data_IF_095215247142
#
_entry.id   IF_095215247142
#
_cell.length_a   1.000
_cell.length_b   1.000
_cell.length_c   1.000
_cell.angle_alpha   90.00
_cell.angle_beta   90.00
_cell.angle_gamma   90.00
#
_symmetry.space_group_name_H-M   'P 1'
#
loop_
_entity.id
_entity.type
_entity.pdbx_description
1 polymer ?
#
# COMPACT_ATOMS: atom_id res chain seq x y z
N UNK A 1 -7.32 49.55 5.61
CA UNK A 1 -5.81 49.94 4.91
C UNK A 1 -4.82 49.06 4.71
N UNK A 2 -4.47 48.26 3.98
CA UNK A 2 -3.79 48.47 2.80
C UNK A 2 -2.11 47.94 3.36
N UNK A 3 -1.78 47.16 2.49
CA UNK A 3 -1.55 46.51 1.93
C UNK A 3 -0.18 45.67 1.70
N UNK A 4 -0.08 44.50 1.32
CA UNK A 4 0.93 44.41 0.25
C UNK A 4 0.80 42.61 0.26
N UNK A 5 0.35 42.07 -0.32
CA UNK A 5 -0.05 41.17 -1.15
C UNK A 5 1.33 40.70 -2.24
N UNK A 6 1.92 40.00 -1.73
CA UNK A 6 2.70 39.27 -3.22
C UNK A 6 2.89 38.11 -3.06
N UNK A 7 1.05 37.48 -2.96
CA UNK A 7 1.10 36.16 -3.49
C UNK A 7 1.03 36.33 -5.10
N UNK A 8 1.35 34.99 -5.86
CA UNK A 8 1.44 34.29 -6.86
C UNK A 8 2.02 34.93 -8.13
N UNK A 9 3.09 34.32 -7.98
CA UNK A 9 2.97 32.96 -8.78
C UNK A 9 4.56 32.32 -9.25
N UNK A 10 4.10 31.05 -10.08
CA UNK A 10 5.09 30.46 -11.51
C UNK A 10 4.23 29.31 -11.88
N UNK A 11 3.51 29.76 -12.86
CA UNK A 11 2.90 28.84 -14.02
C UNK A 11 4.01 27.51 -14.46
N UNK A 12 3.91 26.32 -14.71
CA UNK A 12 4.32 25.59 -15.75
C UNK A 12 3.30 25.44 -17.16
N UNK A 13 3.78 26.58 -18.21
CA UNK A 13 3.65 25.80 -19.49
C UNK A 13 5.41 25.54 -19.07
N UNK A 14 5.87 24.74 -20.16
CA UNK A 14 7.45 23.92 -20.67
C UNK A 14 8.48 24.42 -19.38
N UNK A 15 8.18 24.87 -17.92
CA UNK A 15 9.07 24.95 -16.87
C UNK A 15 8.82 24.27 -15.89
N UNK A 16 10.53 23.14 -15.49
CA UNK A 16 10.44 22.32 -14.99
C UNK A 16 11.11 23.70 -14.08
N UNK A 17 10.85 23.73 -12.33
CA UNK A 17 11.30 23.82 -10.85
C UNK A 17 10.67 23.19 -10.07
N UNK A 18 11.62 22.03 -9.54
CA UNK A 18 11.46 21.33 -8.34
C UNK A 18 11.62 21.91 -7.11
N UNK A 19 10.71 22.04 -6.69
CA UNK A 19 10.40 22.28 -5.09
C UNK A 19 9.48 21.75 -4.43
N UNK A 20 10.12 20.14 -4.08
CA UNK A 20 9.25 19.06 -3.33
C UNK A 20 9.10 19.28 -2.73
N UNK A 21 8.13 20.22 -1.97
CA UNK A 21 7.36 20.53 -0.47
C UNK A 21 6.62 19.06 -0.03
N UNK A 22 7.05 18.42 -0.26
CA UNK A 22 7.59 17.30 1.59
C UNK A 22 7.03 17.80 1.90
N UNK A 23 6.31 17.29 3.26
CA UNK A 23 6.18 17.87 4.68
C UNK A 23 7.47 16.86 5.25
N UNK A 24 8.64 17.79 4.71
CA UNK A 24 9.59 17.50 5.83
C UNK A 24 9.57 18.31 6.47
N UNK A 25 9.41 17.64 7.64
CA UNK A 25 9.15 18.59 9.22
C UNK A 25 10.30 19.57 9.34
N UNK A 26 9.55 21.17 9.49
CA UNK A 26 10.42 22.23 9.10
C UNK A 26 11.89 21.86 8.36
N UNK A 27 12.46 22.58 7.50
CA UNK A 27 13.58 22.74 7.05
C UNK A 27 15.02 21.82 6.91
N UNK A 28 15.13 20.97 5.47
CA UNK A 28 16.12 20.44 5.02
C UNK A 28 15.78 20.67 3.37
N UNK A 29 17.02 21.08 2.82
CA UNK A 29 17.09 20.98 1.47
C UNK A 29 17.21 19.63 0.92
N UNK A 30 17.10 19.55 -0.74
CA UNK A 30 16.95 18.44 -1.24
C UNK A 30 18.19 17.40 -1.45
N UNK A 31 19.32 17.86 -0.60
CA UNK A 31 20.61 16.97 -0.39
C UNK A 31 19.71 15.88 0.97
N UNK A 32 18.71 16.47 1.75
CA UNK A 32 18.55 15.24 3.08
C UNK A 32 17.67 13.89 2.45
N UNK A 33 17.07 14.19 1.47
CA UNK A 33 16.13 13.48 0.87
C UNK A 33 16.76 12.07 0.28
N UNK A 34 17.73 12.53 -0.28
CA UNK A 34 19.26 10.86 -0.38
C UNK A 34 19.39 10.32 0.85
N UNK A 35 19.19 10.74 2.02
CA UNK A 35 19.63 10.09 2.66
C UNK A 35 18.23 9.45 3.76
N UNK A 36 17.19 9.96 3.36
CA UNK A 36 15.57 9.82 4.08
C UNK A 36 15.72 8.18 4.04
N UNK A 37 15.52 7.16 4.77
CA UNK A 37 14.63 6.09 4.19
C UNK A 37 13.11 5.75 3.97
N UNK A 38 12.41 6.92 4.66
CA UNK A 38 11.03 7.19 4.26
C UNK A 38 10.40 8.47 3.25
N UNK A 39 9.99 7.68 2.18
CA UNK A 39 8.98 8.95 1.41
C UNK A 39 7.60 8.79 2.00
N UNK A 40 7.28 10.07 2.10
CA UNK A 40 5.76 10.05 2.90
C UNK A 40 5.23 10.93 2.30
N UNK A 41 3.77 10.93 1.43
CA UNK A 41 2.77 11.70 1.06
C UNK A 41 1.57 11.00 1.72
N UNK A 42 0.93 12.27 2.21
CA UNK A 42 -0.37 12.07 3.19
C UNK A 42 -1.34 12.78 2.99
N UNK A 43 -2.78 13.01 3.67
CA UNK A 43 -3.27 14.04 3.92
C UNK A 43 -2.63 15.24 3.72
N UNK A 44 -2.04 15.86 4.26
CA UNK A 44 -1.62 17.13 4.33
C UNK A 44 -0.85 17.29 2.35
N UNK A 45 -0.65 16.15 1.77
CA UNK A 45 0.12 16.52 0.40
C UNK A 45 -1.16 16.40 -0.66
N UNK A 46 -2.48 15.93 -0.20
CA UNK A 46 -3.40 15.76 -1.03
C UNK A 46 -4.06 17.17 -2.44
N UNK A 47 -3.48 18.61 -1.99
CA UNK A 47 -4.10 19.43 -2.88
C UNK A 47 -3.32 19.44 -4.12
N UNK A 48 -2.07 19.17 -3.75
CA UNK A 48 -0.69 19.25 -5.14
C UNK A 48 -0.42 18.10 -5.80
N UNK A 49 -0.15 16.73 -4.55
CA UNK A 49 0.37 15.61 -4.76
C UNK A 49 -0.59 15.08 -5.77
N UNK A 50 -0.06 15.05 -7.29
CA UNK A 50 -0.51 14.26 -8.80
C UNK A 50 0.93 13.64 -8.84
N UNK A 51 0.48 12.43 -10.06
CA UNK A 51 1.12 12.27 -10.90
C UNK A 51 2.24 12.19 -11.58
N UNK A 52 2.22 13.82 -11.75
CA UNK A 52 3.33 14.62 -12.31
C UNK A 52 4.51 14.80 -11.12
N UNK A 53 4.09 15.47 -9.82
CA UNK A 53 4.65 14.92 -8.78
C UNK A 53 5.69 13.94 -8.31
N UNK A 54 5.18 12.80 -8.55
CA UNK A 54 5.32 11.34 -8.53
C UNK A 54 5.84 10.88 -9.37
N UNK A 55 6.02 11.44 -10.69
CA UNK A 55 7.06 10.96 -11.85
C UNK A 55 8.45 12.21 -11.58
N UNK A 56 8.34 12.95 -10.97
CA UNK A 56 9.35 14.22 -10.89
C UNK A 56 10.09 13.55 -9.71
N UNK A 57 10.02 12.92 -8.60
CA UNK A 57 10.18 12.30 -7.67
C UNK A 57 11.37 10.96 -7.66
N UNK A 58 9.77 10.28 -8.83
CA UNK A 58 11.42 8.81 -9.40
C UNK A 58 12.33 9.49 -10.11
N UNK A 59 12.38 10.55 -10.88
CA UNK A 59 13.44 10.96 -11.81
C UNK A 59 14.62 11.78 -10.39
N UNK A 60 14.13 12.31 -9.21
CA UNK A 60 15.03 12.58 -8.83
C UNK A 60 15.95 11.49 -7.86
N UNK A 61 14.58 10.60 -7.39
CA UNK A 61 15.54 9.04 -7.23
C UNK A 61 15.91 7.78 -7.80
N UNK A 62 16.67 8.36 -9.00
CA UNK A 62 17.70 7.91 -9.65
C UNK A 62 19.12 7.09 -9.17
N UNK A 63 19.47 7.97 -8.34
CA UNK A 63 20.97 8.07 -7.56
C UNK A 63 20.72 7.58 -6.30
N UNK A 64 21.13 6.32 -6.08
CA UNK A 64 21.11 5.69 -4.81
C UNK A 64 20.65 6.24 -3.01
N UNK A 65 19.48 5.96 -3.62
CA UNK A 65 18.64 6.38 -2.86
C UNK A 65 17.86 4.96 -2.15
N UNK A 66 18.34 4.96 -0.45
CA UNK A 66 18.13 4.05 0.76
C UNK A 66 16.85 4.32 0.70
N UNK A 67 15.87 3.82 0.14
CA UNK A 67 14.40 4.15 0.60
C UNK A 67 13.58 2.63 0.72
N UNK A 68 14.00 3.02 2.55
CA UNK A 68 12.88 1.65 2.85
C UNK A 68 10.99 1.64 3.01
N UNK A 69 10.97 3.51 2.70
CA UNK A 69 9.62 2.66 3.42
C UNK A 69 8.63 4.15 2.51
N UNK A 70 7.87 3.55 1.37
CA UNK A 70 7.09 4.49 0.43
C UNK A 70 5.57 4.58 1.13
N UNK A 71 4.98 5.42 1.90
CA UNK A 71 3.59 5.54 2.12
C UNK A 71 2.94 6.80 1.60
N UNK A 72 1.75 6.36 0.53
CA UNK A 72 1.02 7.50 -0.04
C UNK A 72 -0.51 7.20 0.29
N UNK A 73 -0.90 8.14 1.05
CA UNK A 73 -2.28 7.91 2.06
C UNK A 73 -3.06 8.95 1.81
N UNK A 74 -4.08 8.90 1.29
CA UNK A 74 -5.06 9.68 1.07
C UNK A 74 -4.50 10.73 0.09
N UNK A 75 -4.20 10.69 -1.09
CA UNK A 75 -3.62 11.41 -2.17
C UNK A 75 -4.65 11.16 -3.60
N UNK A 76 -5.47 11.34 -3.83
CA UNK A 76 -6.80 11.04 -4.52
C UNK A 76 -6.56 11.94 -5.68
N UNK A 77 -5.32 12.52 -6.11
CA UNK A 77 -5.11 12.86 -7.14
C UNK A 77 -3.71 12.09 -8.28
N UNK A 78 -3.51 11.61 -7.44
CA UNK A 78 -2.24 10.25 -7.63
C UNK A 78 -3.06 9.12 -8.02
N UNK A 79 -2.72 8.55 -9.51
CA UNK A 79 -3.68 7.71 -10.45
C UNK A 79 -2.78 6.00 -10.53
N UNK A 80 -3.80 4.88 -10.10
CA UNK A 80 -2.06 4.01 -11.04
C UNK A 80 -1.82 4.18 -11.94
N UNK A 81 -1.67 4.66 -13.04
CA UNK A 81 -0.63 5.29 -14.03
C UNK A 81 0.02 6.21 -13.87
N UNK A 82 0.39 7.03 -12.48
CA UNK A 82 1.29 8.01 -11.53
C UNK A 82 2.08 6.85 -11.27
N UNK A 83 1.56 5.77 -10.43
CA UNK A 83 2.06 4.95 -9.53
C UNK A 83 3.04 3.66 -10.45
N UNK A 84 2.20 3.69 -11.21
CA UNK A 84 3.18 2.33 -12.51
C UNK A 84 4.12 3.23 -12.87
N UNK A 85 4.07 4.48 -13.11
CA UNK A 85 5.11 5.28 -14.57
C UNK A 85 6.20 5.58 -13.03
N UNK A 86 6.09 5.58 -11.55
CA UNK A 86 6.98 5.95 -11.00
C UNK A 86 7.94 4.51 -10.49
N UNK A 87 7.03 3.53 -10.54
CA UNK A 87 7.69 1.96 -10.49
C UNK A 87 9.01 1.57 -11.53
N UNK A 88 8.33 1.99 -13.19
CA UNK A 88 9.14 2.01 -13.85
C UNK A 88 10.06 3.14 -14.58
N UNK A 89 9.62 3.93 -13.83
CA UNK A 89 11.12 4.96 -13.92
C UNK A 89 12.26 5.22 -12.91
N UNK A 90 11.84 4.56 -11.84
CA UNK A 90 12.55 4.63 -10.67
C UNK A 90 13.44 3.34 -10.53
N UNK A 91 14.66 3.17 -10.76
CA UNK A 91 15.71 2.13 -10.54
C UNK A 91 15.17 1.76 -9.38
N UNK A 92 15.43 -0.25 -9.69
CA UNK A 92 15.08 -1.16 -8.90
C UNK A 92 15.51 -0.56 -7.60
N UNK A 93 14.52 -0.26 -6.46
CA UNK A 93 14.39 0.00 -5.41
C UNK A 93 14.72 -1.11 -3.99
N UNK A 94 15.95 -1.98 -4.09
CA UNK A 94 16.63 -3.17 -3.62
C UNK A 94 16.12 -3.22 -2.69
N UNK A 95 15.74 -1.96 -1.41
CA UNK A 95 15.96 -2.10 -0.07
C UNK A 95 14.52 -1.02 0.04
N UNK A 96 13.82 -1.12 -0.58
CA UNK A 96 12.51 -0.93 -0.33
C UNK A 96 11.69 -1.82 0.26
N UNK A 97 11.49 -1.85 1.65
CA UNK A 97 10.58 -3.18 2.41
C UNK A 97 9.68 -3.36 2.82
N UNK A 98 9.01 -1.92 2.92
CA UNK A 98 7.32 -1.37 3.28
C UNK A 98 6.98 0.02 2.31
N UNK A 99 5.90 -0.36 1.53
CA UNK A 99 4.78 -0.12 0.79
C UNK A 99 3.57 0.21 2.04
N UNK A 100 3.15 1.11 1.59
CA UNK A 100 2.06 1.56 2.24
C UNK A 100 1.09 2.72 1.61
N UNK A 101 -0.30 1.99 0.94
CA UNK A 101 -1.28 2.67 0.00
C UNK A 101 -2.62 2.82 0.59
N UNK A 102 -2.67 2.89 1.71
CA UNK A 102 -3.95 3.04 2.70
C UNK A 102 -4.91 4.02 2.40
N UNK A 103 -6.27 3.69 1.84
CA UNK A 103 -7.10 4.90 1.73
C UNK A 103 -7.15 5.64 0.40
N UNK A 104 -6.69 4.83 -0.26
CA UNK A 104 -5.99 4.63 -2.30
C UNK A 104 -7.03 4.96 -3.47
N UNK A 105 -8.38 3.77 -2.90
CA UNK A 105 -9.63 3.68 -3.67
C UNK A 105 -9.10 3.28 -4.99
N UNK A 106 -9.47 3.65 -5.92
CA UNK A 106 -9.24 3.31 -7.46
C UNK A 106 -7.40 3.76 -7.73
N UNK A 107 -6.71 4.25 -6.97
CA UNK A 107 -5.28 4.42 -7.25
C UNK A 107 -4.07 3.58 -7.36
N UNK A 108 -4.54 2.20 -6.59
CA UNK A 108 -3.88 1.08 -6.84
C UNK A 108 -4.42 -0.59 -7.07
N UNK A 109 -4.30 -0.73 -8.32
CA UNK A 109 -4.84 -2.05 -9.35
C UNK A 109 -3.43 -3.40 -9.61
N UNK A 110 -3.72 -4.11 -9.85
CA UNK A 110 -2.82 -5.17 -9.98
C UNK A 110 -1.65 -4.85 -10.99
N UNK A 111 -1.53 -3.93 -12.08
CA UNK A 111 -0.71 -3.80 -13.11
C UNK A 111 0.12 -2.71 -11.57
N UNK A 112 -0.59 -2.22 -11.05
CA UNK A 112 0.33 -0.96 -10.05
C UNK A 112 1.31 -2.30 -9.01
N UNK A 113 0.55 -3.36 -8.75
CA UNK A 113 1.46 -4.32 -7.48
C UNK A 113 2.69 -5.35 -8.72
N UNK A 114 1.87 -5.74 -10.02
CA UNK A 114 3.11 -5.81 -10.77
C UNK A 114 4.07 -4.89 -11.04
N UNK A 115 4.10 -3.74 -11.25
CA UNK A 115 5.17 -2.98 -11.22
C UNK A 115 5.73 -2.78 -9.97
N UNK A 116 5.36 -2.92 -8.66
CA UNK A 116 5.91 -2.70 -7.77
C UNK A 116 6.87 -4.13 -7.57
N UNK A 117 6.79 -5.23 -8.08
CA UNK A 117 7.37 -6.27 -8.03
C UNK A 117 8.33 -6.00 -9.01
N UNK A 118 8.72 -5.84 -9.91
CA UNK A 118 9.64 -5.39 -11.00
C UNK A 118 10.20 -4.38 -10.32
N UNK A 119 9.90 -3.47 -9.44
CA UNK A 119 10.96 -2.30 -8.72
C UNK A 119 11.65 -2.81 -7.36
N UNK A 120 10.70 -3.48 -6.86
CA UNK A 120 11.27 -3.47 -5.27
C UNK A 120 11.06 -5.29 -4.69
N UNK A 121 12.38 -5.59 -5.31
CA UNK A 121 12.26 -7.13 -4.93
C UNK A 121 12.60 -7.72 -3.51
N UNK A 122 13.11 -6.19 -2.65
CA UNK A 122 13.11 -6.64 -1.03
C UNK A 122 11.55 -6.54 -0.47
N UNK A 123 10.26 -6.12 -1.13
CA UNK A 123 9.42 -5.85 -0.68
C UNK A 123 8.71 -6.97 1.04
N UNK A 124 8.65 -6.54 1.63
CA UNK A 124 7.93 -7.30 2.74
C UNK A 124 6.54 -6.89 3.47
N UNK A 125 6.43 -5.85 3.73
CA UNK A 125 5.19 -5.34 4.15
C UNK A 125 4.61 -4.37 3.19
N UNK A 126 3.34 -4.68 3.00
CA UNK A 126 2.09 -4.14 1.94
C UNK A 126 1.01 -4.07 2.47
N UNK A 127 0.44 -2.96 3.07
CA UNK A 127 -0.55 -2.21 3.14
C UNK A 127 -1.80 -1.42 2.04
N UNK A 128 -2.76 -1.89 1.87
CA UNK A 128 -3.49 -1.71 0.97
C UNK A 128 -5.18 -1.25 1.15
N UNK A 129 -5.10 -1.07 2.44
CA UNK A 129 -6.73 -1.04 2.71
C UNK A 129 -7.42 0.05 2.30
N UNK A 130 -8.72 -0.38 1.59
CA UNK A 130 -9.60 0.15 0.52
C UNK A 130 -9.33 0.48 -0.80
N UNK A 131 -7.94 -0.80 -0.86
CA UNK A 131 -7.69 -0.98 -2.78
C UNK A 131 -8.54 -1.77 -3.11
N UNK A 132 -9.74 -0.57 -3.71
CA UNK A 132 -10.92 -1.33 -4.42
C UNK A 132 -10.67 -2.01 -5.65
N UNK A 133 -9.54 -2.38 -6.51
CA UNK A 133 -9.09 -2.58 -7.89
C UNK A 133 -8.09 -3.69 -7.96
N UNK A 134 -7.86 -3.51 -6.38
CA UNK A 134 -6.61 -4.79 -6.42
C UNK A 134 -7.64 -6.25 -6.23
N UNK A 135 -7.29 -7.40 -6.62
CA UNK A 135 -7.46 -8.64 -7.35
C UNK A 135 -6.54 -9.90 -6.42
N UNK A 136 -7.25 -10.81 -5.77
CA UNK A 136 -6.71 -11.73 -5.46
C UNK A 136 -5.34 -12.14 -6.36
N UNK A 137 -5.69 -11.97 -7.89
CA UNK A 137 -4.43 -12.19 -8.59
C UNK A 137 -3.32 -11.57 -8.68
N UNK A 138 -3.83 -10.04 -8.37
CA UNK A 138 -2.56 -9.21 -8.56
C UNK A 138 -1.78 -9.23 -7.27
N UNK A 139 -2.21 -9.44 -5.96
CA UNK A 139 -1.89 -9.51 -4.45
C UNK A 139 -0.81 -10.76 -4.92
N UNK A 140 -0.78 -12.02 -5.20
CA UNK A 140 -0.33 -13.10 -5.96
C UNK A 140 0.82 -12.79 -6.53
N UNK A 141 1.10 -11.96 -7.13
CA UNK A 141 1.56 -11.30 -8.25
C UNK A 141 3.27 -10.94 -7.10
N UNK A 142 2.91 -10.59 -6.29
CA UNK A 142 4.10 -9.82 -5.23
C UNK A 142 3.98 -10.14 -4.18
N UNK A 143 3.27 -11.82 -3.54
CA UNK A 143 3.25 -12.45 -2.44
C UNK A 143 4.30 -13.19 -1.86
N UNK A 144 5.50 -13.44 -2.75
CA UNK A 144 6.78 -13.85 -2.38
C UNK A 144 7.49 -14.04 -1.17
N UNK A 145 7.58 -12.97 -1.09
CA UNK A 145 8.43 -12.31 -0.45
C UNK A 145 7.87 -11.44 1.02
N UNK A 146 6.45 -11.82 0.70
CA UNK A 146 5.31 -10.80 1.86
C UNK A 146 5.10 -11.59 3.35
N UNK A 147 5.68 -10.54 4.45
CA UNK A 147 5.92 -11.29 5.71
C UNK A 147 4.45 -10.32 6.05
N UNK A 148 4.42 -9.41 6.10
CA UNK A 148 2.57 -8.47 6.46
C UNK A 148 1.96 -8.09 5.13
N UNK A 149 0.89 -8.21 4.94
CA UNK A 149 -0.08 -7.62 4.34
C UNK A 149 -1.62 -7.58 4.55
N UNK A 150 -1.92 -6.24 4.38
CA UNK A 150 -3.16 -5.94 4.77
C UNK A 150 -3.54 -5.62 3.53
N UNK A 151 -5.12 -5.94 3.66
CA UNK A 151 -5.82 -5.77 2.02
C UNK A 151 -7.43 -5.57 3.18
N UNK A 152 -7.55 -5.11 3.89
CA UNK A 152 -8.76 -4.70 4.73
C UNK A 152 -9.78 -3.83 3.60
N UNK A 153 -10.79 -4.10 3.48
CA UNK A 153 -11.60 -3.14 2.65
C UNK A 153 -11.55 -3.56 1.40
N UNK A 154 -10.55 -4.44 0.92
CA UNK A 154 -10.35 -4.99 -0.48
C UNK A 154 -11.44 -5.38 -1.04
N UNK A 155 -12.54 -5.30 -1.80
CA UNK A 155 -13.83 -6.18 -1.79
C UNK A 155 -13.66 -7.04 -2.82
N UNK A 156 -12.66 -7.01 -4.14
CA UNK A 156 -11.66 -7.97 -4.87
C UNK A 156 -11.64 -9.45 -4.41
N UNK A 157 -10.92 -9.34 -3.12
CA UNK A 157 -10.04 -10.06 -2.46
C UNK A 157 -10.84 -11.40 -2.10
N UNK A 158 -10.98 -12.29 -2.43
CA UNK A 158 -11.26 -13.70 -2.64
C UNK A 158 -10.30 -14.47 -1.83
N UNK A 159 -11.06 -15.86 -1.91
CA UNK A 159 -10.67 -17.22 -1.33
C UNK A 159 -9.24 -17.73 -1.93
N UNK A 160 -8.85 -17.12 -3.24
CA UNK A 160 -7.93 -17.36 -4.39
C UNK A 160 -6.70 -17.22 -4.04
N UNK A 161 -6.43 -16.10 -3.26
CA UNK A 161 -5.22 -15.53 -2.32
C UNK A 161 -4.70 -16.33 -1.84
N UNK A 162 -5.59 -17.26 -0.84
CA UNK A 162 -4.96 -17.73 1.08
C UNK A 162 -4.24 -19.11 0.46
N UNK A 163 -3.84 -19.44 -1.36
CA UNK A 163 -3.36 -20.19 -1.05
C UNK A 163 -1.38 -19.75 -1.27
N UNK A 164 -1.26 -18.51 -1.76
CA UNK A 164 -0.10 -18.08 -2.78
C UNK A 164 0.75 -17.15 -1.70
N UNK A 165 0.85 -17.34 -0.22
CA UNK A 165 1.11 -16.43 0.35
C UNK A 165 2.39 -17.24 1.74
N UNK A 166 3.17 -17.99 0.93
CA UNK A 166 4.40 -18.62 1.62
C UNK A 166 5.03 -18.70 2.61
N UNK A 167 4.93 -17.09 2.83
CA UNK A 167 5.62 -16.48 4.27
C UNK A 167 5.33 -15.62 5.14
N UNK A 168 3.71 -15.63 4.70
CA UNK A 168 2.83 -14.16 5.20
C UNK A 168 2.98 -14.48 7.18
N UNK A 169 3.32 -13.80 8.05
CA UNK A 169 3.40 -13.88 9.38
C UNK A 169 1.89 -12.92 9.88
N UNK A 170 2.04 -11.50 8.99
CA UNK A 170 0.58 -11.15 9.20
C UNK A 170 -0.39 -10.70 8.58
N UNK A 171 -1.68 -11.24 8.21
CA UNK A 171 -2.58 -10.83 7.49
C UNK A 171 -3.82 -10.08 7.76
N UNK A 172 -4.33 -9.37 7.03
CA UNK A 172 -5.94 -8.46 7.42
C UNK A 172 -6.65 -8.73 6.28
N UNK A 173 -7.65 -9.14 6.46
CA UNK A 173 -8.96 -9.30 5.75
C UNK A 173 -9.89 -8.87 5.94
N UNK A 174 -10.22 -8.03 6.72
CA UNK A 174 -11.39 -7.35 7.15
C UNK A 174 -12.13 -6.87 6.46
N UNK A 175 -13.71 -7.11 5.79
CA UNK A 175 -14.34 -6.43 4.58
C UNK A 175 -14.39 -7.22 3.25
N UNK A 176 -13.34 -8.22 3.43
CA UNK A 176 -13.26 -8.89 2.24
C UNK A 176 -14.20 -9.77 1.40
N UNK A 177 -13.93 -11.07 0.51
CA UNK A 177 -14.85 -11.88 0.44
C UNK A 177 -14.54 -13.01 0.41
N UNK A 178 -13.04 -13.37 1.26
CA UNK A 178 -12.60 -14.36 1.79
C UNK A 178 -13.60 -15.06 3.03
N UNK A 179 -13.70 -16.45 2.63
CA UNK A 179 -14.90 -16.92 3.22
C UNK A 179 -14.45 -18.50 4.52
N UNK A 180 -14.55 -19.02 4.99
CA UNK A 180 -14.44 -20.20 6.07
C UNK A 180 -13.56 -20.88 4.76
N UNK A 181 -13.66 -21.21 3.73
CA UNK A 181 -12.63 -22.13 2.48
C UNK A 181 -11.44 -21.35 2.31
N UNK A 182 -11.08 -20.12 2.57
CA UNK A 182 -10.31 -19.44 2.24
C UNK A 182 -9.06 -19.35 3.72
N UNK A 183 -9.82 -19.38 4.82
CA UNK A 183 -9.14 -20.19 6.07
C UNK A 183 -9.11 -21.14 6.30
N UNK A 184 -9.68 -21.95 5.49
CA UNK A 184 -9.05 -23.50 5.72
C UNK A 184 -7.40 -23.69 4.45
N UNK A 185 -7.80 -22.75 3.73
CA UNK A 185 -6.25 -22.68 2.60
C UNK A 185 -5.49 -22.09 3.29
N UNK A 186 -5.55 -20.98 3.71
CA UNK A 186 -4.35 -20.09 5.01
C UNK A 186 -3.94 -21.16 5.97
N UNK A 187 -4.44 -21.91 6.80
CA UNK A 187 -4.44 -22.99 8.05
C UNK A 187 -3.14 -24.27 6.63
N UNK A 188 -3.48 -24.25 5.47
CA UNK A 188 -2.48 -25.40 4.74
C UNK A 188 -1.55 -24.58 4.55
N UNK A 189 -1.44 -23.44 3.88
CA UNK A 189 -0.81 -22.88 2.99
C UNK A 189 0.30 -21.90 3.67
N UNK A 190 -0.38 -21.24 4.54
CA UNK A 190 0.74 -20.60 5.07
C UNK A 190 1.16 -20.96 6.75
N UNK A 191 2.29 -21.20 6.65
CA UNK A 191 2.69 -22.03 7.53
C UNK A 191 3.28 -21.18 8.53
N UNK A 192 4.14 -20.03 8.44
CA UNK A 192 4.56 -18.94 8.77
C UNK A 192 3.42 -18.24 9.94
N UNK A 193 2.00 -17.93 8.94
CA UNK A 193 1.22 -17.22 10.23
C UNK A 193 1.13 -17.37 11.26
N UNK A 194 1.02 -15.40 11.87
CA UNK A 194 0.58 -15.78 13.22
C UNK A 194 -0.19 -15.03 13.91
N UNK A 195 -0.64 -14.02 13.00
CA UNK A 195 -1.56 -13.08 13.23
C UNK A 195 -2.12 -12.56 12.25
N UNK A 196 -3.74 -12.94 12.57
CA UNK A 196 -4.69 -12.60 11.39
C UNK A 196 -5.92 -11.60 11.86
N UNK A 197 -6.11 -10.45 11.00
CA UNK A 197 -6.72 -9.51 11.67
C UNK A 197 -8.11 -9.30 10.85
N UNK A 198 -8.94 -9.90 11.68
CA UNK A 198 -10.34 -9.66 11.31
C UNK A 198 -11.05 -8.63 11.45
N UNK A 199 -12.35 -8.14 9.97
CA UNK A 199 -13.30 -7.21 10.92
C UNK A 199 -14.31 -7.72 11.92
N UNK A 200 -14.56 -7.12 12.58
CA UNK A 200 -15.80 -6.89 13.99
C UNK A 200 -17.22 -7.40 12.93
N UNK A 201 -17.81 -8.55 13.11
CA UNK A 201 -19.29 -8.22 12.35
C UNK A 201 -19.83 -6.49 12.96
N UNK A 202 -19.95 -5.79 11.95
CA UNK A 202 -20.64 -4.24 12.34
C UNK A 202 -22.10 -4.65 11.49
N UNK A 203 -22.74 -3.83 12.14
CA UNK A 203 -24.27 -3.64 11.41
C UNK A 203 -24.41 -2.45 10.20
N UNK A 204 -23.18 -2.19 9.63
CA UNK A 204 -22.89 -1.22 8.48
C UNK A 204 -23.25 -2.02 7.20
N UNK A 205 -23.34 -0.99 6.44
CA UNK A 205 -23.13 -1.35 4.49
C UNK A 205 -22.14 -1.89 3.68
N UNK A 206 -20.58 -1.77 4.03
CA UNK A 206 -19.49 -2.54 4.18
C UNK A 206 -19.86 -3.96 4.22
N UNK A 207 -19.26 -4.61 2.79
CA UNK A 207 -19.43 -5.86 2.67
C UNK A 207 -19.36 -6.60 4.34
N UNK A 208 -20.07 -7.21 4.51
CA UNK A 208 -19.71 -8.21 6.07
C UNK A 208 -19.23 -8.91 5.66
N UNK A 209 -18.15 -9.38 6.68
CA UNK A 209 -16.89 -10.43 6.20
C UNK A 209 -17.11 -11.76 6.32
N UNK A 210 -17.16 -12.08 4.97
CA UNK A 210 -17.60 -13.58 4.33
C UNK A 210 -17.43 -14.98 5.40
N UNK A 211 -16.55 -14.89 6.45
CA UNK A 211 -15.79 -15.09 7.27
C UNK A 211 -17.38 -15.67 8.40
N UNK A 212 -17.53 -16.91 8.01
CA UNK A 212 -18.51 -17.80 9.59
C UNK A 212 -17.98 -17.55 10.74
N UNK A 213 -19.11 -17.89 12.13
CA UNK A 213 -18.19 -17.78 13.42
C UNK A 213 -17.50 -19.38 13.07
N UNK A 214 -18.44 -20.15 12.33
CA UNK A 214 -18.19 -21.91 12.63
C UNK A 214 -16.80 -21.90 11.60
N UNK A 215 -16.69 -21.37 10.46
CA UNK A 215 -15.34 -21.03 9.61
C UNK A 215 -14.41 -20.59 10.65
N UNK A 216 -14.41 -19.12 11.38
CA UNK A 216 -13.41 -18.92 12.29
C UNK A 216 -12.83 -19.91 13.66
N UNK A 217 -13.67 -20.66 14.30
CA UNK A 217 -13.68 -21.41 15.24
C UNK A 217 -13.00 -22.64 14.71
N UNK A 218 -13.15 -23.32 13.62
CA UNK A 218 -12.78 -24.50 12.87
C UNK A 218 -11.01 -24.42 12.22
N UNK A 219 -11.21 -22.75 12.06
CA UNK A 219 -9.49 -22.54 11.78
C UNK A 219 -8.85 -22.53 13.49
N UNK A 220 -9.66 -22.13 14.01
CA UNK A 220 -8.69 -21.80 15.95
C UNK A 220 -8.65 -23.23 15.53
N UNK A 221 -8.72 -24.20 15.46
CA UNK A 221 -8.87 -25.67 15.91
C UNK A 221 -7.41 -26.05 14.84
N UNK A 222 -7.85 -25.96 13.78
CA UNK A 222 -6.16 -25.96 12.95
C UNK A 222 -4.99 -25.61 13.45
N UNK A 223 -5.26 -23.79 13.95
CA UNK A 223 -3.93 -23.06 13.62
C UNK A 223 -3.93 -22.69 15.24
N UNK A 224 -4.08 -23.12 16.80
CA UNK A 224 -4.67 -22.38 17.76
C UNK A 224 -3.20 -21.57 17.91
N UNK A 225 -2.45 -21.66 17.41
CA UNK A 225 -1.22 -21.05 17.82
C UNK A 225 -0.76 -19.41 17.06
N UNK A 226 -1.79 -19.00 16.09
CA UNK A 226 -2.90 -18.02 15.10
C UNK A 226 -3.48 -17.01 16.17
N UNK A 227 -3.06 -15.85 16.14
CA UNK A 227 -3.85 -15.17 17.15
C UNK A 227 -4.66 -14.63 15.84
N UNK A 228 -6.19 -14.59 16.35
CA UNK A 228 -7.10 -13.81 15.47
C UNK A 228 -7.44 -12.20 16.37
N UNK A 229 -7.30 -11.66 15.63
CA UNK A 229 -7.61 -9.77 16.39
C UNK A 229 -8.69 -9.43 15.64
N UNK A 230 -9.17 -8.74 16.33
CA UNK A 230 -10.26 -8.14 15.90
C UNK A 230 -10.08 -6.31 15.42
N UNK A 231 -10.21 -5.78 14.25
CA UNK A 231 -10.04 -4.52 14.16
C UNK A 231 -10.94 -3.74 13.76
#
# INVERSE_FOLDING_TARGET
>A
MDSMHEDYFLLIPDGVLCNILLHVTLCQPLHALHSAPSLILDKGCHQWADDRCLISLARVCTGNFDLRELRITFCHKISSQGLQAFFKTTRTLINLEVVCFNCCGDMVNDETLQSIQACAPSLQHLELMWAHRVTSAGVLHVSSQLTVLNVHGCESIDDAMCSGLPLIEVLGLGYTRVTAKGLIMLAENCPALRRLLCAQRSNNNFTSSCISEDGEEHFKRLRPEVSIEVV
#
